data_IF_325997998235
#
_entry.id   IF_325997998235
#
_cell.length_a   1.000
_cell.length_b   1.000
_cell.length_c   1.000
_cell.angle_alpha   90.00
_cell.angle_beta   90.00
_cell.angle_gamma   90.00
#
_symmetry.space_group_name_H-M   'P 1'
#
loop_
_entity.id
_entity.type
_entity.pdbx_description
1 polymer ?
#
# COMPACT_ATOMS: atom_id res chain seq x y z
N UNK A 1 25.80 -3.19 -5.86
CA UNK A 1 24.24 -3.42 -5.38
C UNK A 1 23.19 -3.24 -6.33
N UNK A 2 22.97 -2.50 -7.10
CA UNK A 2 21.82 -2.71 -7.74
C UNK A 2 22.41 -3.49 -8.92
N UNK A 3 23.21 -3.54 -9.60
CA UNK A 3 23.75 -4.30 -10.59
C UNK A 3 23.35 -6.26 -10.01
N UNK A 4 23.55 -6.37 -8.97
CA UNK A 4 23.78 -7.53 -8.35
C UNK A 4 22.20 -8.18 -7.70
N UNK A 5 21.50 -7.04 -7.52
CA UNK A 5 19.67 -7.19 -7.45
C UNK A 5 19.25 -7.21 -9.22
N UNK A 6 19.50 -6.77 -9.87
CA UNK A 6 19.11 -6.84 -11.30
C UNK A 6 19.65 -7.99 -11.64
N UNK A 7 20.96 -9.11 -11.84
CA UNK A 7 21.23 -10.27 -11.88
C UNK A 7 20.19 -10.87 -11.11
N UNK A 8 20.31 -10.86 -9.66
CA UNK A 8 19.49 -11.92 -8.99
C UNK A 8 17.47 -11.99 -9.73
N UNK A 9 17.11 -10.80 -9.67
CA UNK A 9 15.66 -10.79 -11.11
C UNK A 9 15.12 -11.53 -11.91
N UNK A 10 16.69 -10.90 -12.57
CA UNK A 10 16.89 -11.59 -14.23
C UNK A 10 16.59 -13.05 -13.88
N UNK A 11 17.44 -13.71 -13.28
CA UNK A 11 17.60 -14.65 -13.17
C UNK A 11 16.37 -15.54 -12.31
N UNK A 12 15.51 -14.99 -11.74
CA UNK A 12 14.19 -15.52 -11.03
C UNK A 12 12.54 -15.32 -11.73
N UNK A 13 12.91 -14.16 -12.73
CA UNK A 13 11.78 -13.91 -13.59
C UNK A 13 12.03 -15.08 -15.13
N UNK A 14 13.30 -15.68 -15.16
CA UNK A 14 13.86 -16.37 -16.65
C UNK A 14 12.63 -17.57 -15.79
N UNK A 15 12.95 -18.15 -14.76
CA UNK A 15 12.97 -19.19 -13.89
C UNK A 15 11.28 -19.48 -14.46
N UNK A 16 10.52 -18.36 -13.68
CA UNK A 16 9.56 -18.62 -13.62
C UNK A 16 8.41 -17.69 -14.72
N UNK A 17 8.81 -16.79 -15.78
CA UNK A 17 7.93 -16.65 -16.80
C UNK A 17 8.64 -16.82 -18.33
N UNK A 18 9.78 -17.47 -18.37
CA UNK A 18 11.33 -17.95 -19.31
C UNK A 18 12.09 -16.44 -19.98
N UNK A 19 12.46 -17.03 -20.86
CA UNK A 19 13.71 -15.82 -20.96
C UNK A 19 12.95 -14.89 -21.75
N UNK A 20 11.75 -14.92 -22.30
CA UNK A 20 11.94 -14.05 -23.64
C UNK A 20 11.26 -12.47 -22.37
N UNK A 21 9.94 -13.09 -21.76
CA UNK A 21 9.40 -12.13 -21.06
C UNK A 21 9.97 -11.58 -19.50
N UNK A 22 11.18 -12.40 -19.22
CA UNK A 22 11.92 -11.91 -18.38
C UNK A 22 12.62 -10.74 -18.35
N UNK A 23 13.10 -10.76 -19.94
CA UNK A 23 13.87 -9.42 -20.63
C UNK A 23 12.86 -8.31 -20.16
N UNK A 24 11.64 -8.56 -20.52
CA UNK A 24 10.46 -7.31 -20.96
C UNK A 24 9.98 -7.25 -19.54
N UNK A 25 10.03 -7.59 -18.34
CA UNK A 25 9.25 -7.42 -17.14
C UNK A 25 10.79 -6.51 -16.22
N UNK A 26 11.88 -6.91 -16.39
CA UNK A 26 13.02 -6.12 -15.88
C UNK A 26 12.94 -4.74 -16.56
N UNK A 27 12.99 -4.45 -17.76
CA UNK A 27 12.48 -3.35 -18.28
C UNK A 27 11.59 -2.16 -17.94
N UNK A 28 10.12 -2.98 -17.91
CA UNK A 28 9.00 -2.52 -16.82
C UNK A 28 9.56 -2.29 -15.58
N UNK A 29 10.08 -2.87 -15.26
CA UNK A 29 10.49 -2.50 -13.38
C UNK A 29 11.13 -1.25 -13.31
N UNK A 30 12.45 -1.16 -14.14
CA UNK A 30 13.35 -0.50 -13.89
C UNK A 30 12.76 0.74 -14.76
N UNK A 31 11.97 0.70 -15.45
CA UNK A 31 10.74 2.17 -16.07
C UNK A 31 9.54 2.27 -14.89
N UNK A 32 9.30 1.83 -13.97
CA UNK A 32 7.98 1.86 -12.82
C UNK A 32 9.35 2.61 -12.02
N UNK A 33 10.52 2.09 -11.71
CA UNK A 33 11.39 2.61 -10.61
C UNK A 33 12.08 4.21 -11.24
N UNK A 34 12.31 4.36 -12.28
CA UNK A 34 12.55 5.75 -12.65
C UNK A 34 11.38 6.53 -12.76
N UNK A 35 10.13 6.15 -12.46
CA UNK A 35 9.43 7.30 -12.88
C UNK A 35 8.53 7.52 -11.36
N UNK A 36 9.04 6.85 -10.73
CA UNK A 36 8.20 6.75 -8.86
C UNK A 36 9.24 7.76 -8.35
N UNK A 37 8.79 8.52 -7.83
CA UNK A 37 9.35 9.79 -7.35
C UNK A 37 9.18 9.43 -5.59
N UNK A 38 10.62 9.22 -5.74
CA UNK A 38 10.98 8.87 -3.96
C UNK A 38 10.73 10.54 -3.15
N UNK A 39 9.60 10.37 -2.42
CA UNK A 39 9.15 11.53 -1.01
C UNK A 39 9.72 11.32 -0.03
N UNK A 40 10.43 10.48 0.27
CA UNK A 40 11.09 10.22 1.81
C UNK A 40 12.34 10.59 1.44
N UNK A 41 12.92 11.17 2.29
CA UNK A 41 14.84 11.23 2.22
C UNK A 41 14.94 10.71 3.35
N UNK A 42 14.20 10.05 4.42
CA UNK A 42 14.40 9.28 5.74
C UNK A 42 14.83 8.18 6.11
N UNK A 43 16.16 8.45 6.02
CA UNK A 43 17.25 6.83 6.20
C UNK A 43 16.99 6.21 7.31
N UNK A 44 16.76 6.77 8.21
CA UNK A 44 16.23 5.95 9.48
C UNK A 44 15.49 6.36 10.44
N UNK A 45 14.33 5.36 11.54
CA UNK A 45 13.45 6.22 12.18
C UNK A 45 14.03 6.02 13.72
N UNK A 46 13.61 7.39 14.10
CA UNK A 46 13.88 7.66 15.27
C UNK A 46 12.97 7.44 16.34
N UNK A 47 13.38 7.77 17.64
CA UNK A 47 12.66 7.80 18.81
C UNK A 47 11.65 8.52 18.60
N UNK A 48 11.46 9.68 17.54
CA UNK A 48 9.83 10.64 17.29
C UNK A 48 9.29 10.17 16.23
N UNK A 49 9.18 8.33 16.33
CA UNK A 49 8.63 7.82 14.80
C UNK A 49 7.64 7.16 15.80
N UNK A 50 6.59 7.46 15.86
CA UNK A 50 5.50 6.80 16.31
C UNK A 50 4.95 5.97 15.29
N UNK A 51 4.04 4.91 15.34
CA UNK A 51 3.48 4.21 14.07
C UNK A 51 2.03 3.74 15.00
N UNK A 52 0.67 4.10 14.04
CA UNK A 52 -0.42 3.95 14.55
C UNK A 52 -1.00 2.97 12.98
N UNK A 53 -1.50 1.60 14.07
CA UNK A 53 -1.39 0.67 13.12
C UNK A 53 -3.25 0.74 13.27
N UNK A 54 -4.14 1.03 11.83
CA UNK A 54 -5.50 0.96 12.19
C UNK A 54 -6.57 0.46 10.88
N UNK A 55 -7.58 -0.19 10.80
CA UNK A 55 -7.91 -0.08 10.28
C UNK A 55 -8.78 0.93 9.71
N UNK A 56 -8.98 1.37 8.18
CA UNK A 56 -9.76 2.53 7.51
C UNK A 56 -11.26 2.80 8.61
N UNK A 57 -11.79 2.03 8.87
CA UNK A 57 -13.20 2.22 9.62
C UNK A 57 -12.79 2.04 10.94
N UNK A 58 -11.92 2.05 11.61
CA UNK A 58 -11.69 2.17 13.10
C UNK A 58 -12.54 2.89 13.53
N UNK A 59 -13.02 4.54 13.52
CA UNK A 59 -13.85 5.58 13.45
C UNK A 59 -14.86 5.32 11.93
N UNK A 60 -16.06 6.01 12.86
CA UNK A 60 -17.25 6.00 11.98
C UNK A 60 -18.33 6.72 12.29
N UNK A 61 -18.07 7.58 11.12
CA UNK A 61 -19.26 8.19 10.53
C UNK A 61 -20.61 7.85 9.63
N UNK A 62 -21.71 8.34 10.18
CA UNK A 62 -22.82 8.02 9.33
C UNK A 62 -22.72 8.26 7.39
N UNK A 63 -22.72 9.42 7.73
CA UNK A 63 -22.33 10.08 6.05
C UNK A 63 -21.02 10.75 5.50
N UNK A 64 -19.84 9.78 6.15
CA UNK A 64 -18.90 10.21 5.70
C UNK A 64 -18.18 9.09 5.40
N UNK A 65 -16.85 8.74 4.16
CA UNK A 65 -16.18 7.45 4.28
C UNK A 65 -15.03 7.50 5.65
N UNK A 66 -14.56 5.96 5.91
CA UNK A 66 -14.06 6.05 6.76
C UNK A 66 -12.37 6.71 6.81
N UNK A 67 -11.96 6.92 5.85
CA UNK A 67 -10.33 7.37 5.82
C UNK A 67 -10.28 8.93 5.84
N UNK A 68 -12.01 9.29 5.31
CA UNK A 68 -12.10 10.84 6.02
C UNK A 68 -12.06 11.34 6.94
N UNK A 69 -13.34 10.62 7.30
CA UNK A 69 -12.99 10.31 9.39
C UNK A 69 -11.97 9.77 10.43
N UNK A 70 -11.72 9.23 9.45
CA UNK A 70 -10.42 9.15 10.26
C UNK A 70 -8.75 9.61 10.04
N UNK A 71 -8.83 10.82 9.11
CA UNK A 71 -7.92 11.72 9.18
C UNK A 71 -8.57 12.85 9.59
N UNK A 72 -9.79 13.53 9.65
CA UNK A 72 -10.01 14.49 10.35
C UNK A 72 -10.11 13.95 11.84
N UNK A 73 -10.60 12.85 12.21
CA UNK A 73 -9.80 12.65 13.99
C UNK A 73 -8.68 12.59 14.25
N UNK A 74 -7.76 12.30 13.41
CA UNK A 74 -5.77 12.03 13.33
C UNK A 74 -5.53 13.64 13.40
N UNK A 75 -5.97 14.41 12.24
CA UNK A 75 -5.57 15.92 12.58
C UNK A 75 -5.75 16.80 13.10
N UNK A 76 -7.43 16.13 14.11
CA UNK A 76 -7.48 17.13 15.19
C UNK A 76 -7.60 16.56 16.92
N UNK A 77 -6.81 15.61 16.88
CA UNK A 77 -6.70 14.93 18.59
C UNK A 77 -5.24 14.35 18.68
N UNK A 78 -4.17 13.86 17.65
CA UNK A 78 -3.04 12.88 17.72
C UNK A 78 -2.32 14.46 16.89
N UNK A 79 -2.74 14.49 15.54
CA UNK A 79 -1.59 16.07 15.36
C UNK A 79 -0.21 14.86 15.32
N UNK A 80 0.75 15.67 16.22
CA UNK A 80 2.14 15.35 15.99
C UNK A 80 2.51 14.11 16.89
N UNK A 81 1.82 13.79 17.72
CA UNK A 81 2.28 12.42 18.05
C UNK A 81 2.49 11.32 17.57
N UNK A 82 2.10 11.28 16.48
CA UNK A 82 2.24 9.66 15.48
C UNK A 82 3.13 10.97 14.06
N UNK A 83 3.79 9.84 13.37
CA UNK A 83 4.31 10.45 12.72
C UNK A 83 4.10 9.26 11.03
N UNK A 84 3.97 7.92 11.30
CA UNK A 84 3.54 6.89 10.44
C UNK A 84 1.95 6.24 10.47
N UNK A 85 1.33 6.17 9.56
CA UNK A 85 -0.12 5.59 9.88
C UNK A 85 0.22 4.51 9.20
N UNK A 86 0.01 2.85 9.58
CA UNK A 86 -0.07 1.96 8.84
C UNK A 86 -1.57 1.53 9.29
N UNK A 87 -2.38 1.68 7.54
CA UNK A 87 -3.88 0.87 7.19
C UNK A 87 -3.66 -0.03 7.01
N UNK A 88 -4.37 -1.07 7.64
CA UNK A 88 -4.51 -2.37 7.36
C UNK A 88 -5.01 -2.48 6.14
N UNK A 89 -5.34 -3.64 5.63
CA UNK A 89 -5.89 -3.66 4.00
C UNK A 89 -7.00 -3.16 3.52
N UNK A 90 -6.70 -2.00 2.46
CA UNK A 90 -7.96 -0.89 2.75
C UNK A 90 -9.33 -1.43 0.81
N UNK A 91 -8.86 -2.53 0.89
CA UNK A 91 -9.39 -2.68 -0.64
C UNK A 91 -10.06 -3.84 -0.86
N UNK A 92 -11.43 -3.61 -1.43
CA UNK A 92 -11.95 -4.62 -1.54
C UNK A 92 -12.03 -5.92 -1.44
N UNK A 93 -12.62 -6.22 -0.45
CA UNK A 93 -12.19 -8.22 -0.07
C UNK A 93 -13.32 -9.11 -0.12
N UNK A 94 -13.29 -10.32 -0.01
CA UNK A 94 -14.37 -11.17 0.56
C UNK A 94 -14.65 -11.71 1.34
N UNK A 95 -13.23 -11.65 2.51
CA UNK A 95 -13.45 -12.13 3.69
C UNK A 95 -12.12 -11.96 4.50
N UNK A 96 -12.09 -12.86 5.94
CA UNK A 96 -10.74 -12.47 6.72
C UNK A 96 -10.27 -10.54 6.92
N UNK A 97 -11.23 -9.84 7.66
CA UNK A 97 -11.29 -8.84 7.42
C UNK A 97 -10.31 -7.49 6.33
N UNK A 98 -10.63 -7.83 5.52
CA UNK A 98 -9.36 -6.71 4.27
C UNK A 98 -8.57 -8.17 3.84
N UNK A 99 -7.98 -9.00 3.90
CA UNK A 99 -6.85 -9.84 3.86
C UNK A 99 -7.20 -10.85 2.77
N UNK A 100 -8.20 -11.08 2.50
CA UNK A 100 -8.63 -11.58 1.10
C UNK A 100 -9.15 -10.98 -0.04
N UNK A 101 -8.43 -10.01 -0.34
CA UNK A 101 -8.40 -9.15 -1.65
C UNK A 101 -8.62 -9.35 -2.63
N UNK A 102 -9.92 -8.89 -3.39
CA UNK A 102 -10.36 -9.11 -4.56
C UNK A 102 -10.12 -7.92 -5.85
N UNK A 103 -9.81 -7.17 -5.08
CA UNK A 103 -9.09 -6.27 -6.54
C UNK A 103 -8.25 -5.05 -6.21
N UNK A 104 -6.77 -5.03 -6.25
CA UNK A 104 -5.83 -4.31 -5.50
C UNK A 104 -5.55 -2.49 -5.72
N UNK A 105 -6.50 -3.03 -7.02
CA UNK A 105 -6.44 -1.53 -7.52
C UNK A 105 -7.45 -0.24 -6.97
N UNK A 106 -8.53 -0.89 -6.49
CA UNK A 106 -8.83 0.47 -5.54
C UNK A 106 -9.08 0.00 -4.25
N UNK A 107 -9.40 1.21 -3.78
CA UNK A 107 -10.06 1.51 -2.56
C UNK A 107 -11.44 0.79 -2.17
N UNK A 108 -11.66 0.30 -1.18
CA UNK A 108 -12.78 -0.41 -0.65
C UNK A 108 -14.04 0.90 -0.84
N UNK A 109 -15.11 0.96 -1.39
CA UNK A 109 -16.10 2.33 -0.97
C UNK A 109 -16.91 2.62 -0.25
N UNK A 110 -16.96 1.44 0.85
CA UNK A 110 -16.94 2.03 2.31
C UNK A 110 -15.86 2.63 2.89
N UNK A 111 -14.58 2.45 2.90
CA UNK A 111 -13.95 3.19 3.33
C UNK A 111 -13.51 4.80 2.55
N UNK A 112 -13.09 4.53 1.33
CA UNK A 112 -13.58 6.23 0.36
C UNK A 112 -12.80 5.76 -0.82
N UNK A 113 -11.64 6.49 -0.92
CA UNK A 113 -11.06 6.08 -2.60
C UNK A 113 -9.57 6.58 -2.35
N UNK A 114 -8.65 6.82 -3.45
CA UNK A 114 -7.43 6.95 -3.46
C UNK A 114 -7.07 8.34 -3.15
N UNK A 115 -7.96 9.13 -3.51
CA UNK A 115 -7.88 10.57 -2.88
C UNK A 115 -8.16 11.03 -1.01
N UNK A 116 -8.65 9.87 -1.02
CA UNK A 116 -8.57 10.04 0.51
C UNK A 116 -7.57 9.58 1.14
N UNK A 117 -6.94 8.55 0.88
CA UNK A 117 -5.75 7.92 0.83
C UNK A 117 -4.54 9.15 1.00
N UNK A 118 -4.47 9.93 -0.50
CA UNK A 118 -3.23 10.83 -0.75
C UNK A 118 -3.70 12.05 0.14
N UNK A 119 -4.74 12.16 0.74
CA UNK A 119 -5.08 13.27 1.98
C UNK A 119 -4.39 12.82 3.12
N UNK A 120 -4.84 11.61 3.31
CA UNK A 120 -4.01 11.57 4.66
C UNK A 120 -2.41 11.19 4.45
N UNK A 121 -1.61 10.97 3.36
CA UNK A 121 -0.83 11.30 3.03
C UNK A 121 0.24 12.17 3.31
N UNK A 122 -0.77 13.50 3.08
CA UNK A 122 -0.32 14.86 2.70
C UNK A 122 0.47 15.05 4.78
N UNK A 123 0.03 14.05 5.67
CA UNK A 123 0.11 14.65 7.18
C UNK A 123 0.83 13.91 7.54
N UNK A 124 1.07 12.60 7.34
CA UNK A 124 2.00 11.32 7.61
C UNK A 124 2.32 10.30 6.73
N UNK A 125 3.48 9.72 7.01
CA UNK A 125 4.29 8.85 6.65
C UNK A 125 3.29 7.74 6.38
N UNK A 126 2.79 7.17 4.77
CA UNK A 126 1.51 5.83 5.03
C UNK A 126 2.53 4.41 5.24
N UNK A 127 1.96 3.78 5.44
CA UNK A 127 2.21 2.56 5.67
C UNK A 127 1.33 0.95 5.11
N UNK A 128 0.99 -0.01 4.24
CA UNK A 128 0.40 -0.43 3.42
C UNK A 128 0.85 -1.68 4.11
N UNK A 129 0.03 -3.09 4.30
CA UNK A 129 0.15 -4.47 4.22
C UNK A 129 0.63 -4.97 2.36
N UNK A 130 1.73 -5.53 2.22
CA UNK A 130 1.96 -5.91 1.27
C UNK A 130 1.48 -7.52 0.93
N UNK A 131 -0.05 -7.41 1.11
CA UNK A 131 -0.64 -8.80 1.22
C UNK A 131 -0.65 -9.59 -0.04
N UNK A 132 0.80 -10.09 -0.73
CA UNK A 132 0.77 -10.97 -2.06
C UNK A 132 1.22 -12.22 -1.96
N UNK A 133 1.30 -13.33 -0.74
CA UNK A 133 1.00 -14.30 -0.23
C UNK A 133 0.05 -15.06 -0.57
N UNK A 134 -1.41 -14.47 -0.67
CA UNK A 134 -2.46 -15.02 -1.41
C UNK A 134 -3.76 -13.85 -1.69
N UNK A 135 -4.93 -13.85 -2.08
CA UNK A 135 -5.91 -13.37 -2.26
C UNK A 135 -7.24 -14.14 -2.54
N UNK A 136 -8.32 -13.25 -2.37
CA UNK A 136 -9.39 -13.83 -2.67
C UNK A 136 -9.77 -14.74 -3.83
N UNK A 137 -10.42 -15.56 -4.01
CA UNK A 137 -10.61 -16.81 -5.22
C UNK A 137 -11.49 -16.14 -6.03
N UNK A 138 -11.74 -15.03 -5.66
CA UNK A 138 -12.67 -14.03 -6.55
C UNK A 138 -11.85 -12.98 -7.42
N UNK A 139 -10.87 -12.71 -7.41
CA UNK A 139 -9.77 -11.53 -7.94
C UNK A 139 -9.55 -11.53 -9.36
N UNK A 140 -9.60 -11.37 -10.08
CA UNK A 140 -9.26 -11.20 -11.77
C UNK A 140 -8.27 -12.12 -11.62
N UNK A 141 -6.86 -12.24 -10.61
CA UNK A 141 -5.73 -12.62 -11.25
C UNK A 141 -5.62 -14.10 -11.17
N UNK A 142 -6.74 -14.37 -10.29
CA UNK A 142 -6.71 -15.98 -9.92
C UNK A 142 -7.63 -16.30 -10.66
N UNK A 143 -8.17 -15.84 -11.30
CA UNK A 143 -9.30 -16.76 -12.34
C UNK A 143 -8.61 -17.24 -13.42
#
# INVERSE_FOLDING_TARGET
>A
MRQELEKELRELYRQIYGEKEAEQLLKDVDELIKNSPRKNTKQWLTQKDAVLITYGDSIIDKEEPGLKVLNDFLRKHVADAISIVHILPMFPYTSDDGFSVSDYRKVNPALGDWEDVNRLGESYDLMFDAVINHCSKSNEWFQ
#
